data_IF_151962021237
#
_entry.id   IF_151962021237
#
_cell.length_a   1.000
_cell.length_b   1.000
_cell.length_c   1.000
_cell.angle_alpha   90.00
_cell.angle_beta   90.00
_cell.angle_gamma   90.00
#
_symmetry.space_group_name_H-M   'P 1'
#
loop_
_entity.id
_entity.type
_entity.pdbx_description
1 polymer ?
#
# COMPACT_ATOMS: atom_id res chain seq x y z
N UNK A 1 -21.56 14.21 7.12
CA UNK A 1 -20.58 13.23 8.00
C UNK A 1 -20.11 12.18 6.78
N UNK A 2 -18.49 11.52 7.31
CA UNK A 2 -18.43 10.12 6.35
C UNK A 2 -19.43 9.70 6.26
N UNK A 3 -19.23 8.50 5.39
CA UNK A 3 -19.81 7.33 5.03
C UNK A 3 -18.93 6.41 5.05
N UNK A 4 -18.77 5.22 6.23
CA UNK A 4 -18.00 4.44 6.44
C UNK A 4 -17.58 3.19 5.81
N UNK A 5 -19.50 2.76 5.65
CA UNK A 5 -19.54 1.40 4.45
C UNK A 5 -19.18 1.68 3.20
N UNK A 6 -19.00 2.88 2.62
CA UNK A 6 -18.46 3.30 1.50
C UNK A 6 -17.33 3.18 1.05
N UNK A 7 -16.13 3.81 2.26
CA UNK A 7 -14.91 4.22 2.90
C UNK A 7 -14.32 2.42 3.40
N UNK A 8 -14.77 2.07 3.77
CA UNK A 8 -14.49 0.47 4.13
C UNK A 8 -14.91 -0.63 2.84
N UNK A 9 -14.52 -0.04 1.64
CA UNK A 9 -14.98 -1.16 0.27
C UNK A 9 -14.05 -2.09 0.56
N UNK A 10 -14.33 -3.40 0.02
CA UNK A 10 -13.88 -4.42 -0.40
C UNK A 10 -14.03 -4.80 -1.73
N UNK A 11 -14.52 -3.67 -2.93
CA UNK A 11 -14.92 -3.89 -4.11
C UNK A 11 -13.69 -4.26 -4.58
N UNK A 12 -13.49 -4.66 -5.51
CA UNK A 12 -12.42 -4.92 -6.82
C UNK A 12 -12.58 -5.03 -7.75
N UNK A 13 -11.71 -3.91 -8.76
CA UNK A 13 -11.60 -3.98 -10.32
C UNK A 13 -12.23 -5.25 -11.02
N UNK A 14 -12.97 -5.22 -11.64
CA UNK A 14 -13.12 -6.50 -12.95
C UNK A 14 -13.93 -8.11 -12.01
N UNK A 15 -14.17 -7.62 -10.48
CA UNK A 15 -14.84 -8.56 -9.96
C UNK A 15 -16.16 -7.66 -9.01
N UNK A 16 -16.46 -6.95 -9.35
CA UNK A 16 -17.67 -5.90 -8.84
C UNK A 16 -18.87 -6.63 -8.15
N UNK A 17 -18.83 -7.93 -9.40
CA UNK A 17 -20.30 -8.96 -9.09
C UNK A 17 -19.90 -10.57 -8.31
N UNK A 18 -18.79 -10.59 -7.26
CA UNK A 18 -18.42 -11.57 -7.08
C UNK A 18 -18.24 -11.34 -5.53
N UNK A 19 -18.41 -9.97 -5.06
CA UNK A 19 -17.89 -10.84 -3.66
C UNK A 19 -19.63 -10.61 -2.80
N UNK A 20 -19.62 -11.48 -2.22
CA UNK A 20 -21.00 -11.64 -1.09
C UNK A 20 -20.22 -11.85 0.29
N UNK A 21 -20.19 -11.28 1.29
CA UNK A 21 -19.52 -11.22 2.29
C UNK A 21 -19.50 -12.64 3.26
N UNK A 22 -20.17 -13.46 2.64
CA UNK A 22 -21.00 -14.77 3.13
C UNK A 22 -19.95 -16.03 2.50
N UNK A 23 -18.62 -15.69 2.13
CA UNK A 23 -17.74 -16.51 1.87
C UNK A 23 -16.64 -16.67 3.06
N UNK A 24 -17.11 -16.98 4.08
CA UNK A 24 -15.79 -17.14 5.13
C UNK A 24 -15.19 -18.01 5.26
N UNK A 25 -13.78 -17.45 4.19
CA UNK A 25 -12.68 -17.44 4.57
C UNK A 25 -11.66 -17.32 5.74
N UNK A 26 -10.74 -18.01 6.33
CA UNK A 26 -9.67 -17.76 7.07
C UNK A 26 -9.55 -16.55 6.95
N UNK A 27 -9.65 -15.64 6.22
CA UNK A 27 -9.19 -14.03 6.44
C UNK A 27 -10.13 -13.37 5.59
N UNK A 28 -10.26 -12.19 6.12
CA UNK A 28 -10.91 -11.20 5.13
C UNK A 28 -10.56 -10.53 4.15
N UNK A 29 -11.19 -9.89 3.05
CA UNK A 29 -10.41 -9.36 2.03
C UNK A 29 -9.45 -8.41 1.84
N UNK A 30 -9.50 -8.05 3.19
CA UNK A 30 -8.49 -6.80 3.69
C UNK A 30 -6.97 -7.31 3.89
N UNK A 31 -7.08 -8.65 4.58
CA UNK A 31 -5.78 -9.76 4.86
C UNK A 31 -5.67 -9.96 3.69
N UNK A 32 -6.02 -10.54 2.67
CA UNK A 32 -6.09 -11.03 1.59
C UNK A 32 -5.50 -10.22 0.59
N UNK A 33 -5.56 -8.81 0.96
CA UNK A 33 -5.06 -7.32 0.19
C UNK A 33 -3.25 -7.08 0.60
N UNK A 34 -3.50 -7.06 2.03
CA UNK A 34 -2.00 -7.26 2.70
C UNK A 34 -1.04 -8.67 1.84
N UNK A 35 -1.50 -9.85 2.12
CA UNK A 35 -0.89 -11.06 1.61
C UNK A 35 -0.36 -10.30 -0.51
N UNK A 36 -1.53 -10.19 -1.02
CA UNK A 36 -1.67 -9.94 -2.16
C UNK A 36 0.27 -8.95 -2.71
N UNK A 37 -0.02 -8.70 -2.03
CA UNK A 37 1.30 -7.03 -1.78
C UNK A 37 2.47 -7.83 -1.43
N UNK A 38 2.87 -8.54 0.03
CA UNK A 38 3.61 -9.14 0.18
C UNK A 38 4.32 -10.67 -0.55
N UNK A 39 3.10 -11.03 -1.33
CA UNK A 39 3.94 -12.16 -2.54
C UNK A 39 4.20 -11.23 -3.49
N UNK A 40 3.74 -10.08 -4.03
CA UNK A 40 3.88 -9.57 -5.46
C UNK A 40 5.39 -9.38 -5.35
N UNK A 41 5.71 -9.61 -7.11
CA UNK A 41 7.62 -9.22 -7.09
C UNK A 41 7.49 -7.46 -7.19
N UNK A 42 6.71 -6.57 -6.94
CA UNK A 42 7.14 -5.49 -6.60
C UNK A 42 7.54 -5.32 -5.78
N UNK A 43 7.22 -5.73 -4.35
CA UNK A 43 7.07 -5.71 -3.56
C UNK A 43 8.32 -6.06 -3.08
N UNK A 44 8.82 -7.29 -3.27
CA UNK A 44 10.02 -7.74 -3.45
C UNK A 44 11.26 -7.32 -3.86
N UNK A 45 10.93 -6.23 -4.68
CA UNK A 45 11.94 -5.29 -5.80
C UNK A 45 12.45 -4.34 -4.92
N UNK A 46 11.60 -4.18 -3.24
CA UNK A 46 11.98 -3.08 -2.81
C UNK A 46 13.49 -3.55 -1.70
N UNK A 47 13.67 -5.18 -1.62
CA UNK A 47 14.86 -5.48 -0.81
C UNK A 47 16.25 -4.86 -1.53
N UNK A 48 16.17 -4.26 -2.82
CA UNK A 48 17.23 -4.11 -3.75
C UNK A 48 17.02 -2.70 -3.65
N UNK A 49 16.34 -1.90 -3.52
CA UNK A 49 16.19 0.15 -3.38
C UNK A 49 16.65 0.11 -2.12
N UNK A 50 17.74 1.21 -1.71
CA UNK A 50 18.60 1.48 -0.84
C UNK A 50 17.34 2.68 -0.69
N UNK A 51 17.49 3.08 0.92
CA UNK A 51 16.37 4.03 1.28
C UNK A 51 17.00 5.76 1.97
N UNK A 52 18.70 5.33 2.01
CA UNK A 52 19.61 6.75 2.08
C UNK A 52 20.68 5.89 1.97
N UNK A 53 21.71 5.14 1.69
CA UNK A 53 23.39 4.83 1.70
C UNK A 53 23.08 4.14 0.73
N UNK A 54 24.22 4.11 0.01
CA UNK A 54 24.47 2.93 -1.06
C UNK A 54 24.71 1.85 -0.70
N UNK A 55 24.41 0.98 -1.41
CA UNK A 55 24.47 -0.55 -1.03
C UNK A 55 25.51 -1.04 0.08
N UNK A 56 24.95 -0.95 1.34
CA UNK A 56 26.19 -1.03 2.47
C UNK A 56 26.29 -2.55 2.83
N UNK A 57 27.67 -3.35 2.97
CA UNK A 57 27.95 -4.56 3.09
C UNK A 57 27.92 -4.84 4.21
N UNK A 58 26.94 -4.56 5.43
CA UNK A 58 26.22 -4.98 6.62
C UNK A 58 25.04 -4.81 5.93
N UNK A 59 24.13 -6.00 6.90
CA UNK A 59 22.84 -6.46 6.56
C UNK A 59 22.03 -5.65 7.85
N UNK A 60 22.77 -4.49 8.46
CA UNK A 60 21.76 -3.53 9.16
C UNK A 60 21.45 -2.35 8.73
N UNK A 61 21.91 -2.00 7.27
CA UNK A 61 21.44 -0.98 6.78
C UNK A 61 19.83 -1.51 6.02
N UNK A 62 18.77 -0.35 6.42
CA UNK A 62 17.76 -0.66 6.08
C UNK A 62 17.48 -0.65 4.60
N UNK A 63 16.90 -1.31 3.85
CA UNK A 63 16.46 -1.19 2.82
C UNK A 63 15.25 -1.32 2.65
N UNK A 64 14.07 -0.61 1.48
CA UNK A 64 13.12 0.08 1.60
C UNK A 64 11.95 -1.11 1.53
N UNK A 65 12.54 -2.33 1.50
CA UNK A 65 11.13 -3.55 2.05
C UNK A 65 11.18 -3.56 3.43
N UNK A 66 12.89 -4.19 4.05
CA UNK A 66 12.48 -3.63 5.75
C UNK A 66 11.99 -2.49 6.37
N UNK A 67 11.94 -1.69 5.83
CA UNK A 67 11.67 -0.05 6.32
C UNK A 67 9.96 -0.24 6.50
N UNK A 68 9.26 -0.80 4.66
CA UNK A 68 7.85 -1.08 4.64
C UNK A 68 7.17 -1.89 5.73
N UNK A 69 7.98 -2.85 6.23
CA UNK A 69 7.60 -3.54 6.88
C UNK A 69 8.02 -3.21 8.20
N UNK A 70 8.50 -2.32 8.73
CA UNK A 70 8.51 -1.59 9.88
C UNK A 70 7.89 -0.95 10.03
N UNK A 71 7.25 0.19 8.97
CA UNK A 71 6.05 1.08 9.36
C UNK A 71 4.83 0.31 9.14
N UNK A 72 4.81 -0.92 8.14
CA UNK A 72 3.06 -1.69 7.83
C UNK A 72 3.15 -2.27 9.81
N UNK A 73 4.26 -2.68 10.23
CA UNK A 73 3.86 -3.20 11.70
C UNK A 73 3.45 -1.99 12.30
N UNK A 74 3.61 -0.83 12.61
CA UNK A 74 3.34 0.54 13.42
C UNK A 74 1.98 0.86 12.82
N UNK A 75 1.85 0.59 11.68
CA UNK A 75 0.60 1.55 10.67
C UNK A 75 -0.49 0.52 11.09
N UNK A 76 -0.24 -1.29 11.07
CA UNK A 76 -1.29 -2.19 11.95
C UNK A 76 -2.30 -1.89 13.05
N UNK A 77 -0.92 -1.24 13.99
CA UNK A 77 -1.16 -0.89 15.45
C UNK A 77 -1.65 0.54 15.68
N UNK A 78 -1.94 1.46 14.94
CA UNK A 78 -2.69 2.19 14.48
C UNK A 78 -3.82 2.46 14.41
N UNK A 79 -4.02 1.27 12.88
CA UNK A 79 -5.28 0.91 11.99
C UNK A 79 -6.40 0.18 13.55
N UNK A 80 -5.44 -0.58 14.61
CA UNK A 80 -6.51 -1.21 15.01
C UNK A 80 -6.98 -0.54 16.45
N UNK A 81 -6.28 0.57 16.59
CA UNK A 81 -6.81 1.66 17.54
C UNK A 81 -7.92 2.38 17.13
N UNK A 82 -7.39 2.91 15.93
CA UNK A 82 -8.65 3.91 15.19
C UNK A 82 -9.76 2.94 15.18
N UNK A 83 -9.82 1.68 14.28
CA UNK A 83 -11.01 0.96 13.92
C UNK A 83 -11.65 0.69 15.52
N UNK A 84 -11.19 0.85 16.78
CA UNK A 84 -11.94 0.19 18.10
C UNK A 84 -12.28 1.57 18.32
N UNK A 85 -11.70 2.28 18.47
CA UNK A 85 -12.64 3.55 18.26
C UNK A 85 -13.66 4.17 17.32
N UNK A 86 -13.62 3.47 16.15
CA UNK A 86 -14.46 4.26 14.76
C UNK A 86 -15.93 2.88 15.27
N UNK A 87 -15.51 1.97 15.54
CA UNK A 87 -16.76 0.79 15.79
C UNK A 87 -17.52 0.87 16.87
N UNK A 88 -16.41 1.42 18.15
CA UNK A 88 -17.52 2.32 19.34
C UNK A 88 -18.13 3.48 18.67
N UNK A 89 -18.05 4.29 17.86
CA UNK A 89 -18.48 5.12 17.72
C UNK A 89 -19.34 5.20 16.53
N UNK A 90 -19.47 4.16 15.64
CA UNK A 90 -20.14 3.68 14.93
C UNK A 90 -20.99 2.19 15.27
N UNK A 91 -21.60 2.04 15.86
CA UNK A 91 -21.79 0.84 16.40
C UNK A 91 -22.57 -0.36 15.03
N UNK A 92 -23.28 0.18 14.32
CA UNK A 92 -23.97 -0.24 12.97
C UNK A 92 -23.15 -1.01 11.77
N UNK A 93 -21.76 -0.41 12.14
CA UNK A 93 -20.76 -1.24 11.46
C UNK A 93 -20.09 -2.65 11.80
N UNK A 94 -20.29 -2.77 13.38
CA UNK A 94 -19.81 -4.40 14.03
C UNK A 94 -20.23 -5.56 12.99
N UNK A 95 -21.36 -5.11 12.58
CA UNK A 95 -22.09 -6.31 11.73
C UNK A 95 -21.39 -6.83 10.73
N UNK A 96 -20.52 -5.91 10.13
CA UNK A 96 -19.45 -5.91 8.89
C UNK A 96 -18.37 -5.90 8.81
N UNK A 97 -17.86 -5.48 10.08
CA UNK A 97 -16.73 -4.98 9.94
C UNK A 97 -16.01 -5.14 11.28
N UNK A 98 -14.50 -5.38 11.31
CA UNK A 98 -13.69 -5.99 12.60
C UNK A 98 -12.60 -4.82 13.12
N UNK A 99 -12.42 -4.75 13.62
CA UNK A 99 -11.33 -3.24 14.21
C UNK A 99 -10.16 -3.42 13.61
N UNK A 100 -9.69 -5.01 13.08
CA UNK A 100 -8.69 -5.57 12.41
C UNK A 100 -8.38 -5.41 11.41
N UNK A 101 -10.09 -5.20 10.17
CA UNK A 101 -10.17 -5.14 8.73
C UNK A 101 -9.17 -3.61 8.90
N UNK A 102 -9.36 -2.86 9.50
CA UNK A 102 -9.30 -1.22 9.45
C UNK A 102 -7.66 -1.30 9.89
N UNK A 103 -7.14 -2.20 10.56
CA UNK A 103 -5.79 -2.74 10.92
C UNK A 103 -4.81 -3.12 9.53
N UNK A 104 -5.56 -3.81 8.84
CA UNK A 104 -5.00 -4.82 7.74
C UNK A 104 -5.16 -3.53 6.61
N UNK A 105 -5.62 -2.66 6.64
CA UNK A 105 -6.37 -1.66 5.36
C UNK A 105 -4.87 -1.03 5.90
N UNK A 106 -5.00 0.00 6.75
CA UNK A 106 -3.83 0.61 7.10
C UNK A 106 -2.26 -0.20 6.84
N UNK A 107 -1.86 -1.40 7.38
CA UNK A 107 -0.94 -2.03 7.28
C UNK A 107 -0.93 -2.54 5.64
N UNK A 108 -1.60 -2.73 4.68
CA UNK A 108 -1.40 -2.69 3.21
C UNK A 108 -1.00 -1.47 2.88
N UNK A 109 -1.73 -0.61 3.28
CA UNK A 109 -1.23 1.30 2.66
C UNK A 109 0.50 1.09 2.83
N UNK A 110 0.85 0.86 3.50
CA UNK A 110 1.94 1.15 4.58
C UNK A 110 2.93 0.32 3.95
N UNK A 111 2.73 -1.00 3.70
CA UNK A 111 3.50 -2.07 2.77
C UNK A 111 3.53 -1.36 1.00
N UNK A 112 2.67 -1.21 0.55
CA UNK A 112 2.60 -0.52 -0.41
C UNK A 112 3.30 1.24 -0.73
N UNK A 113 3.25 1.88 0.29
CA UNK A 113 3.86 3.27 0.34
C UNK A 113 4.97 3.56 -0.55
N UNK A 114 5.70 2.44 -0.54
CA UNK A 114 7.18 2.51 -1.24
C UNK A 114 7.43 2.44 -2.62
N UNK A 115 6.43 1.32 -2.93
CA UNK A 115 6.25 0.19 -4.15
C UNK A 115 6.54 1.14 -5.62
N UNK A 116 6.18 2.50 -5.56
CA UNK A 116 6.62 2.84 -7.31
C UNK A 116 7.64 3.76 -7.31
N UNK A 117 8.19 3.66 -6.15
CA UNK A 117 9.65 4.52 -6.48
C UNK A 117 10.80 4.20 -7.39
N UNK A 118 11.15 5.29 -7.70
CA UNK A 118 11.93 4.97 -8.24
C UNK A 118 13.38 4.59 -8.57
N UNK A 119 14.37 3.26 -9.31
CA UNK A 119 16.23 3.59 -8.66
C UNK A 119 16.31 5.35 -8.38
N UNK A 120 16.91 5.33 -7.34
CA UNK A 120 18.27 6.51 -7.07
C UNK A 120 17.30 7.15 -6.04
N UNK A 121 15.43 6.65 -5.82
CA UNK A 121 14.84 8.23 -4.70
C UNK A 121 14.54 9.28 -5.66
N UNK A 122 14.47 10.30 -5.15
CA UNK A 122 13.92 11.85 -5.64
C UNK A 122 15.25 11.72 -6.72
N UNK A 123 16.41 11.57 -6.83
CA UNK A 123 17.28 11.90 -7.91
C UNK A 123 17.07 11.20 -9.19
N UNK A 124 16.14 10.34 -8.98
CA UNK A 124 15.66 9.21 -10.19
C UNK A 124 14.19 9.95 -10.81
N UNK A 125 13.67 10.89 -10.12
CA UNK A 125 12.32 11.52 -10.11
C UNK A 125 12.45 12.92 -10.89
N UNK A 126 13.65 13.32 -10.43
CA UNK A 126 14.41 14.57 -10.64
C UNK A 126 15.03 14.09 -12.30
N UNK A 127 15.65 12.98 -12.33
CA UNK A 127 16.45 12.79 -13.61
C UNK A 127 14.97 12.23 -14.75
N UNK A 128 13.98 11.48 -14.44
CA UNK A 128 12.98 11.01 -15.45
C UNK A 128 12.16 12.85 -15.66
N UNK A 129 12.16 13.43 -14.67
CA UNK A 129 11.28 14.73 -14.62
C UNK A 129 12.53 15.53 -15.97
N UNK A 130 13.12 15.59 -16.09
CA UNK A 130 14.01 16.68 -16.47
C UNK A 130 14.09 15.89 -17.67
N UNK A 131 14.21 14.49 -18.37
CA UNK A 131 14.36 13.94 -19.61
C UNK A 131 13.09 14.21 -20.40
N UNK A 132 12.26 13.93 -19.49
CA UNK A 132 10.45 14.51 -20.12
C UNK A 132 10.59 15.70 -20.31
N UNK A 133 11.46 17.34 -20.16
CA UNK A 133 11.25 18.10 -20.28
C UNK A 133 12.05 18.74 -21.21
N UNK A 134 13.15 17.59 -21.77
CA UNK A 134 14.04 17.98 -22.57
C UNK A 134 13.74 18.05 -23.98
N UNK A 135 13.89 18.44 -25.13
CA UNK A 135 13.80 18.56 -26.52
C UNK A 135 13.73 16.81 -26.87
N UNK A 136 14.65 16.44 -26.14
CA UNK A 136 14.80 14.85 -26.85
C UNK A 136 13.81 13.87 -26.68
N UNK A 137 13.17 14.62 -25.43
CA UNK A 137 12.20 13.50 -25.34
C UNK A 137 10.63 14.23 -26.57
N UNK A 138 10.78 15.05 -27.55
CA UNK A 138 9.36 15.50 -27.84
C UNK A 138 8.76 14.41 -28.87
N UNK A 139 9.88 13.62 -29.27
CA UNK A 139 9.25 12.26 -30.46
C UNK A 139 7.97 11.48 -29.20
N UNK A 140 7.74 11.60 -27.71
CA UNK A 140 7.31 10.37 -26.93
C UNK A 140 6.16 10.74 -26.71
N UNK A 141 6.32 12.75 -26.54
CA UNK A 141 5.03 13.46 -26.28
C UNK A 141 4.43 13.70 -27.02
N UNK A 142 4.87 13.33 -28.68
CA UNK A 142 3.65 13.62 -29.90
C UNK A 142 1.94 13.00 -29.57
N UNK A 143 1.98 11.98 -29.06
CA UNK A 143 0.93 11.13 -28.75
C UNK A 143 -0.09 11.73 -27.29
N UNK A 144 0.51 12.37 -26.49
CA UNK A 144 0.37 12.53 -25.44
C UNK A 144 -1.47 13.71 -25.23
N UNK A 145 -1.06 14.52 -26.42
CA UNK A 145 -1.89 15.49 -25.94
C UNK A 145 -3.35 14.93 -26.98
#
# INVERSE_FOLDING_TARGET
MMKWQKLLSFKRLGKEKQQSVTNIKFRTPFQQDFDRIVFSSEFRRLQNKTQVFPMPKSDYVRNRLTHSLETASVGRSLGNIAGQYILKKYPELNSEFNFSDIGAIVSSACLAHDIGNPPFGHSGEDAISEYFKSDLASKFLINLN
#
